data_IF_598734695983
#
_entry.id   IF_598734695983
#
_cell.length_a   1.000
_cell.length_b   1.000
_cell.length_c   1.000
_cell.angle_alpha   90.00
_cell.angle_beta   90.00
_cell.angle_gamma   90.00
#
_symmetry.space_group_name_H-M   'P 1'
#
loop_
_entity.id
_entity.type
_entity.pdbx_description
1 polymer ?
#
# COMPACT_ATOMS: atom_id res chain seq x y z
N UNK A 1 3.31 8.82 0.80
CA UNK A 1 3.96 9.14 -1.01
C UNK A 1 4.29 7.90 -1.53
N UNK A 2 4.51 6.92 -0.73
CA UNK A 2 4.85 5.12 -1.49
C UNK A 2 3.98 4.50 -1.92
N UNK A 3 3.09 4.86 -1.84
CA UNK A 3 1.58 3.69 -2.53
C UNK A 3 1.18 4.10 -3.77
N UNK A 4 1.54 5.28 -4.46
CA UNK A 4 0.86 5.42 -5.78
C UNK A 4 1.22 4.31 -6.93
N UNK A 5 0.44 4.29 -7.26
CA UNK A 5 0.92 3.14 -9.07
C UNK A 5 1.11 3.95 -9.79
N UNK A 6 0.99 5.32 -10.14
CA UNK A 6 1.47 6.45 -10.80
C UNK A 6 3.08 6.21 -10.67
N UNK A 7 3.58 5.92 -9.61
CA UNK A 7 5.31 5.04 -10.63
C UNK A 7 5.66 4.44 -11.28
N UNK A 8 4.79 3.43 -11.71
CA UNK A 8 4.74 2.59 -12.77
C UNK A 8 4.31 2.55 -13.68
N UNK A 9 3.57 3.53 -14.03
CA UNK A 9 3.22 4.16 -15.29
C UNK A 9 1.69 3.41 -15.63
N UNK A 10 0.94 3.24 -14.12
CA UNK A 10 0.06 2.93 -13.83
C UNK A 10 -0.88 3.86 -13.19
N UNK A 11 -2.34 3.80 -14.05
CA UNK A 11 -3.02 4.59 -13.56
C UNK A 11 -4.67 4.11 -13.64
N UNK A 12 -5.48 4.05 -12.24
CA UNK A 12 -6.95 3.53 -12.33
C UNK A 12 -7.58 5.19 -12.16
N UNK A 13 -8.61 4.61 -13.36
CA UNK A 13 -9.75 5.60 -13.29
C UNK A 13 -11.20 4.77 -12.90
N UNK A 14 -11.84 6.07 -12.66
CA UNK A 14 -13.34 5.52 -11.55
C UNK A 14 -12.92 4.28 -10.26
N UNK A 15 -12.83 5.17 -9.17
CA UNK A 15 -11.82 4.05 -8.07
C UNK A 15 -13.34 3.49 -7.69
N UNK A 16 -12.98 1.79 -7.30
CA UNK A 16 -14.25 1.14 -7.03
C UNK A 16 -14.90 1.10 -5.52
N UNK A 17 -14.95 2.58 -4.97
CA UNK A 17 -15.89 3.06 -4.17
C UNK A 17 -16.74 4.00 -4.45
N UNK A 18 -16.87 4.34 -5.53
CA UNK A 18 -17.87 5.51 -6.09
C UNK A 18 -18.48 5.14 -7.57
N UNK A 19 -17.91 4.32 -8.27
CA UNK A 19 -18.19 3.04 -9.53
C UNK A 19 -18.31 2.20 -9.76
N UNK A 20 -19.02 1.58 -10.16
CA UNK A 20 -19.44 -0.27 -10.87
C UNK A 20 -18.14 -0.20 -11.38
N UNK A 21 -17.82 0.15 -12.45
CA UNK A 21 -16.65 0.09 -13.17
C UNK A 21 -15.19 0.69 -12.80
N UNK A 22 -14.29 -0.04 -12.97
CA UNK A 22 -13.20 0.42 -12.88
C UNK A 22 -12.31 -0.17 -13.85
N UNK A 23 -11.56 0.98 -14.57
CA UNK A 23 -10.89 1.16 -15.88
C UNK A 23 -8.82 0.94 -15.11
N UNK A 24 -8.45 0.35 -15.39
CA UNK A 24 -6.88 0.19 -15.33
C UNK A 24 -6.03 0.57 -16.80
N UNK A 25 -5.49 1.76 -17.22
CA UNK A 25 -4.32 2.40 -18.10
C UNK A 25 -3.35 2.14 -17.37
N UNK A 26 -2.72 0.89 -18.20
CA UNK A 26 -1.02 1.03 -18.26
C UNK A 26 -0.37 1.54 -19.05
N UNK A 27 1.03 1.46 -19.18
CA UNK A 27 1.38 2.41 -19.81
C UNK A 27 1.43 3.98 -20.30
N UNK A 28 0.70 4.22 -19.10
CA UNK A 28 0.01 5.62 -20.06
C UNK A 28 1.13 7.18 -19.57
N UNK A 29 2.25 7.07 -19.26
CA UNK A 29 3.52 7.68 -19.14
C UNK A 29 4.40 6.63 -18.66
N UNK A 30 5.84 7.27 -18.90
CA UNK A 30 7.09 6.24 -18.49
C UNK A 30 7.20 6.43 -17.47
N UNK A 31 7.68 4.63 -17.06
CA UNK A 31 7.31 4.63 -15.72
C UNK A 31 8.85 5.30 -14.83
N UNK A 32 8.45 5.81 -13.57
CA UNK A 32 9.89 6.78 -13.03
C UNK A 32 10.41 5.40 -12.03
N UNK A 33 10.23 4.53 -11.97
CA UNK A 33 10.68 3.12 -11.10
C UNK A 33 9.84 1.94 -11.81
N UNK A 34 10.88 0.73 -12.04
CA UNK A 34 10.34 -0.59 -12.25
C UNK A 34 9.08 -0.87 -11.38
N UNK A 35 8.54 -1.66 -12.01
CA UNK A 35 7.36 -2.62 -10.80
C UNK A 35 7.68 -3.44 -9.96
N UNK A 36 9.02 -4.25 -9.77
CA UNK A 36 9.87 -5.15 -9.31
C UNK A 36 10.02 -3.97 -7.96
N UNK A 37 10.60 -2.94 -8.48
CA UNK A 37 10.72 -2.33 -6.93
C UNK A 37 9.94 -1.66 -5.91
N UNK A 38 8.90 -0.99 -6.64
CA UNK A 38 7.65 -0.86 -6.12
C UNK A 38 7.04 -1.80 -5.32
N UNK A 39 6.77 -2.87 -5.91
CA UNK A 39 6.75 -3.41 -5.01
C UNK A 39 7.21 -4.29 -3.77
N UNK A 40 8.52 -4.65 -3.98
CA UNK A 40 9.48 -4.52 -2.72
C UNK A 40 9.12 -3.44 -1.60
N UNK A 41 9.01 -2.26 -2.43
CA UNK A 41 8.80 -0.99 -1.49
C UNK A 41 7.35 -0.98 -0.38
N UNK A 42 6.18 -1.80 -1.27
CA UNK A 42 5.21 -1.95 -0.69
C UNK A 42 5.21 -3.46 0.40
N UNK A 43 6.47 -4.04 0.12
CA UNK A 43 6.00 -5.04 1.17
C UNK A 43 7.51 -4.39 2.20
N UNK A 44 8.33 -3.63 2.09
CA UNK A 44 9.18 -3.56 3.38
C UNK A 44 8.23 -1.96 4.17
N UNK A 45 7.67 -1.48 3.43
CA UNK A 45 6.05 -0.28 3.99
C UNK A 45 5.62 -1.01 5.18
N UNK A 46 4.72 -2.58 5.13
CA UNK A 46 4.38 -3.57 5.31
C UNK A 46 5.06 -4.07 6.64
N UNK A 47 6.01 -4.03 6.33
CA UNK A 47 6.85 -5.05 7.65
C UNK A 47 7.52 -4.05 8.98
N UNK A 48 7.63 -2.54 8.59
CA UNK A 48 7.73 -1.36 9.02
C UNK A 48 6.40 -1.02 9.76
N UNK A 49 5.49 -1.05 9.14
CA UNK A 49 4.14 -1.04 9.27
C UNK A 49 4.13 -1.08 11.28
N UNK A 50 3.79 -0.59 12.19
CA UNK A 50 3.79 -1.31 13.22
C UNK A 50 2.18 -1.73 13.56
N UNK A 51 1.17 -1.84 12.21
CA UNK A 51 -0.04 -2.24 12.46
C UNK A 51 0.03 -3.64 12.14
N UNK A 52 -0.42 -4.49 12.99
CA UNK A 52 -0.43 -6.32 13.05
C UNK A 52 -2.43 -6.51 12.63
N UNK A 53 -2.31 -7.15 11.93
CA UNK A 53 -3.94 -7.99 11.05
C UNK A 53 -4.42 -9.02 12.08
N UNK A 54 -5.22 -8.79 12.66
CA UNK A 54 -5.18 -10.25 13.74
C UNK A 54 -6.25 -10.95 12.57
N UNK A 55 -6.44 -12.38 13.05
CA UNK A 55 -7.28 -13.56 12.45
C UNK A 55 -8.25 -12.75 12.21
N UNK A 56 -9.10 -12.22 12.87
CA UNK A 56 -10.74 -11.30 13.01
C UNK A 56 -10.89 -10.20 11.86
N UNK A 57 -9.46 -10.22 11.39
CA UNK A 57 -9.68 -8.68 10.54
C UNK A 57 -9.62 -7.37 11.61
N UNK A 58 -9.04 -7.06 13.21
CA UNK A 58 -9.15 -6.77 13.37
C UNK A 58 -7.65 -5.92 14.03
N UNK A 59 -7.02 -4.37 13.32
CA UNK A 59 -6.04 -4.04 13.17
C UNK A 59 -5.70 -3.58 14.89
N UNK A 60 -4.63 -4.38 15.32
CA UNK A 60 -3.62 -4.23 16.80
C UNK A 60 -2.51 -3.12 16.20
N UNK A 61 -2.13 -2.42 17.30
CA UNK A 61 -0.38 -2.14 16.72
C UNK A 61 -0.20 -2.96 17.39
N UNK A 62 1.68 -3.47 16.76
CA UNK A 62 2.54 -4.30 17.59
C UNK A 62 2.65 -3.23 18.55
N UNK A 63 3.52 -4.34 19.71
CA UNK A 63 4.20 -4.10 20.69
C UNK A 63 5.50 -3.60 20.49
N UNK A 64 6.28 -3.53 19.02
CA UNK A 64 7.73 -2.98 18.53
C UNK A 64 8.27 -1.60 19.48
N UNK A 65 9.38 -1.55 19.02
CA UNK A 65 10.05 -0.16 19.26
C UNK A 65 9.87 0.81 18.94
N UNK A 66 8.46 1.11 17.88
CA UNK A 66 7.90 2.21 17.70
C UNK A 66 6.47 2.05 17.66
N UNK A 67 6.03 1.46 18.56
CA UNK A 67 4.54 1.35 19.26
C UNK A 67 4.87 2.52 20.80
N UNK A 68 3.83 3.61 20.27
CA UNK A 68 3.37 4.32 21.59
C UNK A 68 2.81 3.81 23.00
N UNK A 69 2.32 2.38 22.44
CA UNK A 69 1.96 1.94 24.09
C UNK A 69 2.71 0.68 24.76
N UNK A 70 2.84 1.82 25.80
CA UNK A 70 3.63 0.66 27.47
C UNK A 70 2.71 -0.42 27.17
N UNK A 71 3.75 -1.89 27.22
CA UNK A 71 3.02 -2.77 27.09
C UNK A 71 2.55 -3.10 28.81
N UNK A 72 0.97 -3.62 28.96
CA UNK A 72 0.29 -3.51 29.94
C UNK A 72 0.95 -4.97 30.98
#
# INVERSE_FOLDING_TARGET
MLSTEKYIGVVRLLNAGEHQEYYISENNHPAIISKEQFEAVQIEKKNRSNVVKGKSGNRRRSSSKYSSKKGR
#
